data_IF_331865602875
#
_entry.id   IF_331865602875
#
_cell.length_a   1.000
_cell.length_b   1.000
_cell.length_c   1.000
_cell.angle_alpha   90.00
_cell.angle_beta   90.00
_cell.angle_gamma   90.00
#
_symmetry.space_group_name_H-M   'P 1'
#
loop_
_entity.id
_entity.type
_entity.pdbx_description
1 polymer ?
#
# COMPACT_ATOMS: atom_id res chain seq x y z
N UNK A 1 9.02 -18.64 -61.72
CA UNK A 1 8.94 -18.23 -59.95
C UNK A 1 8.90 -19.12 -59.14
N UNK A 2 9.28 -20.02 -58.65
CA UNK A 2 8.37 -21.10 -57.96
C UNK A 2 8.98 -20.52 -56.75
N UNK A 3 7.96 -20.14 -55.90
CA UNK A 3 7.95 -19.88 -54.12
C UNK A 3 8.65 -20.91 -53.41
N UNK A 4 10.10 -21.25 -53.38
CA UNK A 4 10.18 -22.55 -52.13
C UNK A 4 9.75 -21.83 -50.46
N UNK A 5 8.94 -22.47 -49.93
CA UNK A 5 8.73 -22.56 -48.67
C UNK A 5 9.70 -22.81 -47.82
N UNK A 6 10.73 -22.03 -46.94
CA UNK A 6 11.09 -22.16 -45.80
C UNK A 6 10.25 -22.57 -44.78
N UNK A 7 10.80 -24.24 -44.31
CA UNK A 7 9.97 -24.62 -43.04
C UNK A 7 11.24 -24.28 -42.36
N UNK A 8 10.58 -23.83 -41.20
CA UNK A 8 11.30 -23.46 -40.25
C UNK A 8 11.18 -24.91 -38.67
N UNK A 9 12.00 -25.29 -38.01
CA UNK A 9 11.50 -26.03 -36.64
C UNK A 9 11.39 -25.63 -35.50
N UNK A 10 10.41 -25.32 -35.11
CA UNK A 10 9.78 -25.57 -33.69
C UNK A 10 10.58 -25.78 -32.71
N UNK A 11 11.37 -25.37 -31.71
CA UNK A 11 12.15 -25.96 -30.84
C UNK A 11 11.33 -26.04 -29.65
N UNK A 12 10.72 -26.77 -28.92
CA UNK A 12 10.22 -27.14 -27.82
C UNK A 12 10.71 -27.07 -26.90
N UNK A 13 10.30 -25.86 -25.86
CA UNK A 13 10.53 -25.52 -24.82
C UNK A 13 10.59 -26.73 -23.64
N UNK A 14 11.70 -26.70 -23.01
CA UNK A 14 11.64 -27.66 -21.41
C UNK A 14 10.28 -26.83 -20.43
N UNK A 15 9.33 -28.00 -20.16
CA UNK A 15 8.88 -28.29 -19.11
C UNK A 15 9.41 -27.63 -17.96
N UNK A 16 8.53 -26.37 -17.11
CA UNK A 16 8.71 -25.87 -15.65
C UNK A 16 8.56 -27.05 -14.59
N UNK A 17 9.65 -27.66 -14.08
CA UNK A 17 9.37 -28.52 -12.91
C UNK A 17 9.07 -27.91 -11.68
N UNK A 18 7.47 -27.80 -11.54
CA UNK A 18 7.53 -27.44 -10.35
C UNK A 18 7.35 -28.28 -9.44
N UNK A 19 8.36 -27.73 -8.30
CA UNK A 19 8.78 -28.94 -7.43
C UNK A 19 9.80 -28.07 -6.42
N UNK A 20 8.97 -26.79 -5.95
CA UNK A 20 9.43 -26.35 -4.69
C UNK A 20 8.54 -26.99 -3.81
N UNK A 21 9.47 -27.87 -2.94
CA UNK A 21 8.99 -28.35 -1.55
C UNK A 21 9.02 -26.80 -0.57
N UNK A 22 8.01 -27.08 0.06
CA UNK A 22 7.67 -25.99 1.29
C UNK A 22 9.02 -26.58 2.41
N UNK A 23 9.90 -25.95 2.25
CA UNK A 23 11.36 -25.93 2.98
C UNK A 23 10.77 -25.28 4.45
N UNK A 24 9.76 -26.03 5.34
CA UNK A 24 9.33 -25.46 6.43
C UNK A 24 10.57 -24.35 7.07
N UNK A 25 10.24 -23.10 7.65
CA UNK A 25 11.06 -22.33 8.57
C UNK A 25 12.17 -22.77 9.30
N UNK A 26 11.59 -24.13 10.08
CA UNK A 26 12.38 -25.09 10.56
C UNK A 26 13.40 -25.41 10.18
N UNK A 27 13.75 -25.73 9.03
CA UNK A 27 14.99 -26.08 8.24
C UNK A 27 15.71 -25.40 7.64
N UNK A 28 14.72 -24.26 7.54
CA UNK A 28 16.00 -22.75 7.09
C UNK A 28 16.72 -21.83 8.47
N UNK A 29 15.81 -22.26 9.75
CA UNK A 29 16.42 -22.13 10.40
C UNK A 29 17.71 -22.71 11.33
N UNK A 30 17.75 -23.84 11.34
CA UNK A 30 18.51 -25.15 11.16
C UNK A 30 20.08 -24.57 9.97
N UNK A 31 19.91 -24.65 9.09
CA UNK A 31 20.83 -23.99 8.16
C UNK A 31 21.35 -22.52 8.43
N UNK A 32 20.59 -22.04 8.94
CA UNK A 32 21.16 -20.13 9.19
C UNK A 32 22.23 -20.65 11.13
N UNK A 33 21.75 -21.44 11.77
CA UNK A 33 22.62 -21.60 12.93
C UNK A 33 24.01 -22.78 12.70
N UNK A 34 23.82 -23.22 10.99
CA UNK A 34 25.13 -24.05 10.90
C UNK A 34 25.97 -23.20 10.12
N UNK A 35 25.35 -21.88 9.48
CA UNK A 35 26.59 -21.04 9.02
C UNK A 35 27.22 -19.95 10.16
N UNK A 36 26.55 -19.72 11.35
CA UNK A 36 27.10 -19.29 12.47
C UNK A 36 27.98 -19.88 13.74
N UNK A 37 27.95 -21.06 13.47
CA UNK A 37 29.00 -21.92 13.91
C UNK A 37 29.71 -22.77 14.16
N UNK A 38 30.42 -22.09 12.86
CA UNK A 38 31.88 -22.51 12.32
C UNK A 38 32.75 -22.12 12.84
N UNK A 39 33.89 -22.62 13.93
CA UNK A 39 35.24 -22.06 14.60
C UNK A 39 35.78 -21.56 13.79
N UNK A 40 35.93 -19.94 13.98
CA UNK A 40 37.85 -19.74 13.64
C UNK A 40 38.64 -20.27 13.14
N UNK A 41 38.78 -20.75 12.28
CA UNK A 41 40.21 -22.03 11.59
C UNK A 41 41.12 -21.52 12.31
N UNK A 42 41.65 -22.40 13.35
CA UNK A 42 43.04 -22.24 14.29
C UNK A 42 43.96 -21.96 13.33
N UNK A 43 44.07 -20.12 12.85
CA UNK A 43 45.66 -20.10 11.65
C UNK A 43 46.97 -20.81 12.77
N UNK A 44 47.01 -22.13 12.22
CA UNK A 44 48.55 -22.48 12.24
C UNK A 44 49.90 -21.05 12.56
N UNK A 45 50.21 -21.36 13.47
CA UNK A 45 51.71 -20.43 13.79
C UNK A 45 52.58 -20.73 12.36
N UNK A 46 52.00 -19.90 11.57
CA UNK A 46 52.97 -19.97 10.36
C UNK A 46 55.19 -19.65 10.78
N UNK A 47 55.61 -20.64 10.52
CA UNK A 47 57.27 -20.50 10.56
C UNK A 47 57.96 -19.61 10.35
N UNK A 48 58.70 -18.38 10.81
CA UNK A 48 59.13 -17.32 10.48
C UNK A 48 60.48 -17.67 9.39
N UNK A 49 60.01 -17.92 8.38
CA UNK A 49 61.07 -17.58 7.24
C UNK A 49 60.51 -17.23 5.81
N UNK A 50 59.86 -16.45 5.59
CA UNK A 50 59.22 -16.25 4.78
C UNK A 50 58.36 -14.71 4.53
N UNK A 51 59.36 -13.84 5.53
CA UNK A 51 58.96 -12.39 5.49
C UNK A 51 60.01 -12.07 4.56
N UNK A 52 59.14 -12.37 3.26
CA UNK A 52 60.32 -11.05 2.07
C UNK A 52 58.59 -10.24 1.23
N UNK A 53 58.79 -8.97 1.19
CA UNK A 53 58.13 -8.69 0.56
C UNK A 53 56.31 -8.18 -0.11
N UNK A 54 55.98 -7.48 1.11
CA UNK A 54 54.75 -7.22 0.75
C UNK A 54 54.82 -5.22 1.06
N UNK A 55 55.42 -4.82 0.16
CA UNK A 55 55.62 -2.95 0.25
C UNK A 55 55.39 -2.68 -1.16
N UNK A 56 54.36 -2.30 -1.42
CA UNK A 56 54.07 -1.19 -2.56
C UNK A 56 55.15 -0.82 -3.44
N UNK A 57 55.40 -1.54 -4.37
CA UNK A 57 56.97 -0.93 -4.94
C UNK A 57 56.31 0.46 -6.29
N UNK A 58 55.28 1.12 -6.09
CA UNK A 58 55.00 2.12 -7.01
C UNK A 58 56.50 2.33 -7.58
N UNK A 59 56.56 2.03 -8.86
CA UNK A 59 57.67 2.29 -9.97
C UNK A 59 57.37 3.46 -10.78
N UNK A 60 56.82 4.46 -10.95
CA UNK A 60 56.71 5.57 -11.30
C UNK A 60 56.62 6.88 -11.21
N UNK A 61 57.20 7.14 -9.78
CA UNK A 61 57.80 8.38 -9.51
C UNK A 61 59.18 8.70 -9.29
N UNK A 62 59.83 9.60 -10.41
CA UNK A 62 60.81 9.52 -10.80
C UNK A 62 61.72 10.48 -10.03
N UNK A 63 61.85 10.47 -8.69
CA UNK A 63 62.58 11.58 -7.85
C UNK A 63 63.77 11.12 -8.19
N UNK A 64 64.46 12.21 -8.95
CA UNK A 64 66.01 12.89 -9.54
C UNK A 64 66.94 12.45 -8.25
N UNK A 65 67.55 11.33 -8.05
CA UNK A 65 68.56 10.68 -7.01
C UNK A 65 70.16 11.60 -8.17
N UNK A 66 70.67 12.10 -7.13
CA UNK A 66 71.95 12.03 -7.97
C UNK A 66 72.92 10.92 -7.97
N UNK A 67 73.46 11.26 -8.98
CA UNK A 67 74.29 9.96 -9.47
C UNK A 67 75.03 9.33 -8.47
N UNK A 68 75.44 8.29 -7.91
CA UNK A 68 75.87 7.68 -7.06
C UNK A 68 77.89 7.88 -7.72
N UNK A 69 78.82 8.26 -6.31
CA UNK A 69 79.89 8.64 -6.80
C UNK A 69 80.70 7.95 -7.89
N UNK A 70 80.42 6.57 -7.93
CA UNK A 70 80.66 5.98 -8.37
C UNK A 70 79.97 5.70 -10.23
N UNK A 71 79.26 6.17 -10.09
CA UNK A 71 78.39 6.80 -11.64
C UNK A 71 78.91 7.56 -12.35
N UNK A 72 79.35 9.17 -11.25
CA UNK A 72 80.00 9.96 -11.86
C UNK A 72 81.03 10.02 -11.72
N UNK A 73 81.95 9.05 -11.65
CA UNK A 73 83.25 8.95 -12.12
C UNK A 73 83.55 8.13 -13.25
N UNK A 74 82.75 7.34 -13.44
CA UNK A 74 82.69 6.49 -14.49
C UNK A 74 82.56 6.87 -16.01
N UNK A 75 81.48 8.28 -15.40
CA UNK A 75 80.85 9.11 -16.60
C UNK A 75 82.00 9.65 -16.92
N UNK A 76 82.59 10.50 -15.50
CA UNK A 76 84.10 11.65 -15.79
C UNK A 76 85.29 10.68 -16.71
N UNK A 77 85.83 9.46 -16.19
CA UNK A 77 86.43 8.47 -17.48
C UNK A 77 86.39 8.58 -18.85
N UNK A 78 84.53 8.31 -18.90
CA UNK A 78 84.25 8.45 -20.31
C UNK A 78 84.34 9.56 -21.38
N UNK A 79 84.05 10.71 -20.31
CA UNK A 79 83.91 11.58 -21.16
C UNK A 79 85.68 12.47 -21.04
N UNK A 80 86.45 11.69 -20.30
CA UNK A 80 88.30 11.87 -20.11
C UNK A 80 88.46 11.69 -21.43
N UNK A 81 88.44 10.11 -21.88
CA UNK A 81 88.30 9.51 -22.94
C UNK A 81 87.20 9.46 -24.44
N UNK A 82 86.66 10.57 -24.48
CA UNK A 82 86.06 11.29 -25.64
C UNK A 82 86.83 12.76 -25.62
N UNK A 83 86.75 13.44 -24.46
CA UNK A 83 88.11 14.62 -25.33
C UNK A 83 89.87 14.32 -25.09
N UNK A 84 89.94 13.11 -24.50
CA UNK A 84 91.09 12.31 -25.82
C UNK A 84 91.02 12.43 -27.45
N UNK A 85 91.22 13.42 -27.41
CA UNK A 85 91.54 13.58 -29.53
C UNK A 85 92.41 12.21 -29.74
N UNK A 86 91.56 11.76 -30.10
CA UNK A 86 92.69 10.34 -30.61
C UNK A 86 93.82 10.66 -31.92
N UNK A 87 95.28 10.93 -31.59
CA UNK A 87 96.25 11.00 -32.49
C UNK A 87 95.77 9.90 -33.42
N UNK A 88 95.64 10.88 -34.74
CA UNK A 88 95.66 10.18 -35.94
C UNK A 88 96.46 9.13 -35.79
N UNK A 89 96.29 7.94 -35.93
CA UNK A 89 97.21 6.41 -36.26
C UNK A 89 97.48 6.46 -37.40
N UNK A 90 98.95 6.55 -37.69
CA UNK A 90 98.94 6.47 -39.45
C UNK A 90 98.94 5.37 -40.17
N UNK A 91 97.77 5.61 -41.51
CA UNK A 91 97.77 4.71 -41.95
C UNK A 91 98.84 3.87 -42.47
N UNK A 92 99.25 2.65 -42.04
CA UNK A 92 99.85 2.06 -42.44
C UNK A 92 99.72 1.47 -43.73
N UNK A 93 99.87 1.66 -44.96
CA UNK A 93 99.66 0.95 -46.27
C UNK A 93 100.78 -0.36 -46.15
N UNK A 94 100.88 -1.06 -45.50
CA UNK A 94 101.60 -2.55 -45.62
C UNK A 94 100.51 -3.55 -46.29
N UNK A 95 100.72 -3.35 -47.64
CA UNK A 95 100.62 -4.40 -48.39
C UNK A 95 100.87 -5.55 -48.01
N UNK A 96 99.65 -6.64 -47.87
CA UNK A 96 99.80 -7.84 -47.58
C UNK A 96 100.90 -8.12 -48.58
N UNK A 97 102.33 -9.05 -48.00
CA UNK A 97 102.53 -10.12 -49.15
C UNK A 97 102.01 -11.20 -48.67
N UNK A 98 101.68 -11.34 -50.30
CA UNK A 98 100.95 -12.59 -50.32
C UNK A 98 102.33 -13.85 -50.44
N UNK A 99 101.70 -14.93 -49.53
CA UNK A 99 102.80 -15.84 -49.33
C UNK A 99 101.75 -17.36 -50.47
N UNK A 100 102.30 -16.98 -51.45
CA UNK A 100 101.63 -17.64 -52.62
C UNK A 100 103.09 -18.00 -53.99
N UNK A 101 104.28 -17.37 -53.82
CA UNK A 101 104.92 -17.44 -54.80
C UNK A 101 106.60 -18.20 -54.28
N UNK A 102 106.08 -19.63 -53.41
CA UNK A 102 107.54 -20.29 -53.17
C UNK A 102 107.27 -21.32 -53.83
N UNK A 103 106.81 -21.10 -55.24
CA UNK A 103 107.22 -22.15 -56.02
C UNK A 103 108.68 -22.03 -56.73
N UNK A 104 110.11 -22.71 -56.64
CA UNK A 104 111.01 -22.95 -56.84
C UNK A 104 111.10 -23.00 -58.76
N UNK A 105 110.69 -21.87 -59.56
CA UNK A 105 110.53 -21.66 -60.56
C UNK A 105 112.02 -20.71 -61.37
N UNK A 106 112.64 -20.65 -60.34
CA UNK A 106 113.76 -19.88 -61.14
C UNK A 106 114.31 -21.10 -62.03
N UNK A 107 115.17 -21.14 -63.05
CA UNK A 107 115.65 -21.59 -64.32
C UNK A 107 116.59 -20.98 -63.90
N UNK A 108 118.02 -21.55 -63.14
CA UNK A 108 119.29 -20.67 -63.48
C UNK A 108 119.65 -20.92 -64.49
N UNK A 109 120.07 -19.97 -65.38
CA UNK A 109 120.52 -19.86 -66.29
C UNK A 109 121.93 -20.54 -66.14
N UNK A 110 122.83 -21.78 -66.01
CA UNK A 110 124.16 -22.31 -66.47
C UNK A 110 124.92 -21.14 -67.24
N UNK A 111 125.50 -20.12 -66.80
CA UNK A 111 125.78 -19.14 -67.81
C UNK A 111 127.69 -19.72 -67.64
N UNK A 112 127.71 -20.79 -68.87
CA UNK A 112 129.02 -21.39 -69.03
C UNK A 112 129.54 -20.36 -69.36
N UNK A 113 130.44 -19.35 -69.13
CA UNK A 113 131.55 -18.65 -69.40
C UNK A 113 132.65 -19.87 -68.74
N UNK A 114 133.65 -20.18 -69.77
CA UNK A 114 134.75 -21.14 -69.66
C UNK A 114 135.63 -19.53 -69.38
N UNK A 115 136.29 -19.99 -68.27
CA UNK A 115 137.11 -18.58 -67.97
C UNK A 115 138.08 -19.16 -66.78
N UNK A 116 138.35 -19.93 -67.47
CA UNK A 116 140.62 -20.22 -66.89
C UNK A 116 140.70 -19.47 -65.88
N UNK A 117 140.65 -21.07 -64.56
CA UNK A 117 140.94 -20.69 -63.29
C UNK A 117 142.74 -21.06 -63.66
N UNK A 118 143.34 -20.42 -63.36
CA UNK A 118 144.57 -20.24 -63.85
C UNK A 118 145.32 -21.86 -62.45
N UNK A 119 145.53 -22.85 -63.36
CA UNK A 119 146.61 -23.85 -62.34
C UNK A 119 147.60 -23.03 -62.02
N UNK A 120 148.09 -22.91 -60.68
CA UNK A 120 148.95 -22.81 -59.90
C UNK A 120 150.33 -23.83 -60.21
N UNK A 121 150.78 -23.73 -61.50
CA UNK A 121 152.15 -24.72 -61.69
C UNK A 121 153.18 -24.43 -60.70
N UNK A 122 153.34 -25.38 -59.64
CA UNK A 122 154.32 -25.34 -58.81
C UNK A 122 155.78 -25.37 -59.63
N UNK A 123 156.96 -25.16 -59.08
CA UNK A 123 157.66 -25.60 -59.89
C UNK A 123 158.39 -26.91 -59.71
N UNK A 124 158.17 -27.80 -60.75
CA UNK A 124 159.55 -28.89 -61.53
C UNK A 124 160.18 -28.98 -60.69
N UNK A 125 160.11 -30.58 -60.03
CA UNK A 125 160.91 -31.47 -59.73
C UNK A 125 160.13 -33.13 -59.75
N UNK A 126 160.55 -33.69 -60.63
CA UNK A 126 159.89 -34.89 -61.48
C UNK A 126 160.08 -36.09 -60.18
N UNK A 127 160.54 -35.61 -59.22
CA UNK A 127 160.41 -36.75 -58.01
C UNK A 127 159.08 -37.70 -57.94
N UNK A 128 159.45 -38.76 -58.30
CA UNK A 128 158.00 -39.94 -58.27
C UNK A 128 157.25 -39.78 -56.77
N UNK A 129 157.74 -39.68 -55.69
CA UNK A 129 157.59 -39.30 -54.25
C UNK A 129 156.67 -37.84 -54.45
N UNK A 130 156.93 -37.04 -54.86
CA UNK A 130 156.04 -35.60 -54.95
C UNK A 130 154.64 -35.71 -55.23
N UNK A 131 154.23 -36.70 -56.63
CA UNK A 131 153.32 -36.57 -56.91
C UNK A 131 152.62 -37.48 -56.75
N UNK A 132 152.99 -39.20 -56.01
CA UNK A 132 151.98 -39.41 -54.81
C UNK A 132 152.19 -38.95 -53.72
N UNK A 133 152.42 -38.29 -53.25
CA UNK A 133 151.98 -36.91 -52.24
C UNK A 133 150.93 -36.28 -52.22
N UNK A 134 150.90 -35.90 -53.82
CA UNK A 134 149.73 -34.46 -54.47
C UNK A 134 148.78 -35.55 -54.37
N UNK A 135 148.77 -36.96 -55.09
CA UNK A 135 148.11 -38.04 -55.67
C UNK A 135 147.27 -38.52 -54.04
N UNK A 136 147.90 -38.37 -52.88
CA UNK A 136 147.05 -38.83 -51.79
C UNK A 136 146.51 -37.38 -51.07
N UNK A 137 146.99 -36.16 -51.21
CA UNK A 137 146.32 -35.46 -50.72
C UNK A 137 145.08 -34.98 -51.71
N UNK A 138 144.54 -35.22 -52.73
CA UNK A 138 143.85 -34.94 -53.78
C UNK A 138 143.07 -35.89 -53.32
N UNK A 139 143.05 -36.90 -53.34
CA UNK A 139 142.11 -38.45 -52.57
C UNK A 139 141.79 -38.13 -50.92
N UNK A 140 142.13 -37.65 -50.36
CA UNK A 140 142.06 -37.03 -49.36
C UNK A 140 140.93 -35.85 -49.32
N UNK A 141 141.15 -34.98 -49.95
CA UNK A 141 140.40 -33.70 -50.05
C UNK A 141 139.21 -34.13 -50.49
N UNK A 142 139.11 -34.94 -51.57
CA UNK A 142 137.85 -35.44 -52.43
C UNK A 142 137.17 -36.33 -51.19
N UNK A 143 137.95 -37.56 -50.62
CA UNK A 143 136.83 -38.25 -49.57
C UNK A 143 136.68 -37.17 -48.15
N UNK A 144 136.90 -36.14 -48.23
CA UNK A 144 136.84 -34.93 -46.66
C UNK A 144 135.88 -34.20 -47.51
N UNK A 145 135.91 -33.95 -48.78
CA UNK A 145 134.90 -33.23 -49.37
C UNK A 145 133.59 -33.59 -49.54
N UNK A 146 133.36 -35.25 -50.33
CA UNK A 146 132.68 -36.08 -50.09
C UNK A 146 132.08 -36.25 -49.08
N UNK A 147 132.54 -37.04 -47.75
CA UNK A 147 132.00 -36.75 -46.67
C UNK A 147 130.98 -35.52 -46.02
N UNK A 148 131.58 -34.46 -46.01
CA UNK A 148 131.36 -33.25 -45.81
C UNK A 148 129.87 -33.43 -46.73
N UNK A 149 129.48 -33.29 -47.56
CA UNK A 149 128.81 -33.25 -48.57
C UNK A 149 127.35 -34.34 -48.12
N UNK A 150 128.37 -35.77 -47.72
CA UNK A 150 127.25 -36.60 -47.06
C UNK A 150 126.53 -36.29 -45.90
N UNK A 151 127.28 -35.41 -45.03
CA UNK A 151 126.56 -35.00 -43.51
C UNK A 151 125.82 -33.99 -44.19
N UNK A 152 126.01 -33.39 -45.40
CA UNK A 152 125.12 -31.86 -45.50
C UNK A 152 123.67 -32.39 -46.39
N UNK A 153 123.75 -33.87 -46.32
CA UNK A 153 122.80 -34.36 -47.28
C UNK A 153 121.67 -34.63 -46.69
N UNK A 154 122.67 -35.74 -45.50
CA UNK A 154 121.99 -35.91 -44.53
C UNK A 154 121.23 -35.13 -43.32
N UNK A 155 122.21 -33.95 -43.14
CA UNK A 155 121.49 -32.72 -41.98
C UNK A 155 120.33 -32.32 -43.25
N UNK A 156 120.68 -31.45 -44.15
CA UNK A 156 119.24 -31.51 -45.12
C UNK A 156 118.22 -32.16 -45.18
N UNK A 157 118.36 -33.50 -45.34
CA UNK A 157 117.30 -34.65 -44.95
C UNK A 157 116.56 -34.81 -43.71
N UNK A 158 117.48 -34.76 -43.02
CA UNK A 158 116.36 -34.54 -41.43
C UNK A 158 115.83 -33.27 -41.18
N UNK A 159 116.25 -32.11 -41.58
CA UNK A 159 115.49 -31.00 -41.87
C UNK A 159 114.34 -30.54 -42.52
N UNK A 160 114.95 -31.24 -43.79
CA UNK A 160 113.17 -32.07 -44.47
C UNK A 160 112.13 -33.10 -44.26
N UNK A 161 112.34 -34.11 -43.57
CA UNK A 161 111.69 -34.80 -42.87
C UNK A 161 111.07 -33.93 -41.49
N UNK A 162 111.60 -33.00 -41.09
CA UNK A 162 111.24 -32.56 -39.53
C UNK A 162 109.81 -31.01 -40.30
N UNK A 163 110.34 -31.01 -41.05
CA UNK A 163 109.76 -29.52 -41.96
C UNK A 163 108.47 -30.31 -42.09
N UNK A 164 108.32 -31.68 -42.88
CA UNK A 164 107.20 -32.22 -43.38
C UNK A 164 106.64 -32.60 -42.23
N UNK A 165 107.24 -33.32 -41.16
CA UNK A 165 106.36 -33.59 -39.75
C UNK A 165 105.57 -32.62 -39.22
N UNK A 166 105.86 -31.16 -39.39
CA UNK A 166 105.04 -30.01 -39.05
C UNK A 166 104.16 -29.40 -39.82
N UNK A 167 104.67 -29.74 -41.34
CA UNK A 167 103.39 -29.67 -41.96
C UNK A 167 102.37 -30.22 -42.03
N UNK A 168 102.55 -31.59 -41.31
CA UNK A 168 101.00 -32.53 -41.22
C UNK A 168 100.49 -32.23 -39.75
N UNK A 169 101.72 -31.88 -39.05
CA UNK A 169 100.87 -31.29 -37.76
C UNK A 169 99.74 -30.19 -37.77
N UNK A 170 100.73 -29.59 -39.01
CA UNK A 170 99.76 -27.91 -38.90
C UNK A 170 98.46 -28.39 -39.79
N UNK A 171 98.75 -29.42 -40.85
CA UNK A 171 97.04 -29.99 -41.66
C UNK A 171 96.52 -30.81 -40.45
N UNK A 172 96.68 -31.21 -39.88
CA UNK A 172 95.65 -31.74 -38.96
C UNK A 172 95.20 -30.98 -37.90
N UNK A 173 95.98 -29.88 -37.35
CA UNK A 173 95.66 -28.48 -36.87
C UNK A 173 94.10 -28.10 -37.65
N UNK A 174 95.16 -27.61 -38.69
CA UNK A 174 94.11 -26.92 -39.44
C UNK A 174 92.40 -27.86 -39.97
N UNK A 175 92.53 -29.03 -40.02
CA UNK A 175 91.59 -30.33 -40.33
C UNK A 175 90.69 -30.06 -39.23
N UNK A 176 91.07 -29.93 -38.12
CA UNK A 176 90.42 -30.15 -36.59
C UNK A 176 89.92 -28.85 -36.21
N UNK A 177 90.02 -27.30 -36.64
CA UNK A 177 89.64 -26.55 -36.68
C UNK A 177 88.76 -25.87 -37.46
N UNK A 178 89.01 -26.79 -38.92
CA UNK A 178 87.52 -26.74 -39.67
C UNK A 178 86.19 -27.43 -39.35
N UNK A 179 86.88 -28.72 -38.66
CA UNK A 179 85.64 -29.38 -38.24
C UNK A 179 84.77 -28.50 -36.61
N UNK A 180 85.54 -27.86 -36.20
CA UNK A 180 84.86 -27.54 -34.82
C UNK A 180 84.15 -26.26 -35.75
N UNK A 181 84.55 -25.53 -36.43
CA UNK A 181 84.04 -24.40 -37.01
C UNK A 181 82.76 -24.98 -37.75
N UNK A 182 82.97 -25.98 -38.17
CA UNK A 182 81.84 -26.18 -39.18
C UNK A 182 80.43 -27.20 -37.95
N UNK A 183 80.74 -27.85 -37.08
CA UNK A 183 80.02 -28.06 -36.12
C UNK A 183 79.18 -26.61 -35.31
N UNK A 184 80.19 -25.47 -34.76
CA UNK A 184 79.63 -24.48 -34.32
C UNK A 184 78.46 -23.56 -35.35
N UNK A 185 79.52 -23.55 -36.73
CA UNK A 185 78.30 -23.12 -37.11
C UNK A 185 77.17 -23.56 -37.65
N UNK A 186 76.76 -25.37 -37.79
CA UNK A 186 75.84 -26.14 -37.53
C UNK A 186 74.74 -25.94 -36.42
N UNK A 187 75.49 -25.93 -34.91
CA UNK A 187 75.08 -25.19 -33.88
C UNK A 187 74.03 -23.73 -34.36
N UNK A 188 74.94 -22.97 -34.61
CA UNK A 188 74.37 -21.52 -34.59
C UNK A 188 73.31 -21.40 -35.45
N UNK A 189 73.25 -22.07 -36.68
CA UNK A 189 71.76 -22.25 -37.87
C UNK A 189 70.87 -23.07 -36.95
N UNK A 190 71.06 -24.03 -36.12
CA UNK A 190 69.88 -24.26 -35.12
C UNK A 190 69.09 -23.48 -34.05
N UNK A 191 70.09 -22.31 -33.67
CA UNK A 191 70.20 -21.57 -32.34
C UNK A 191 69.28 -20.67 -33.43
N UNK A 192 69.31 -20.21 -34.10
CA UNK A 192 68.60 -19.19 -35.24
C UNK A 192 67.03 -19.81 -35.75
N UNK A 193 67.33 -21.00 -36.44
CA UNK A 193 65.83 -21.31 -36.23
C UNK A 193 65.07 -21.41 -34.72
N UNK A 194 65.74 -21.62 -33.90
CA UNK A 194 64.71 -22.03 -32.64
C UNK A 194 64.66 -20.37 -31.93
N UNK A 195 65.44 -19.67 -32.53
CA UNK A 195 65.24 -18.26 -32.14
C UNK A 195 64.11 -17.38 -33.06
N UNK A 196 63.95 -18.00 -34.45
CA UNK A 196 62.79 -17.57 -35.18
C UNK A 196 61.61 -18.56 -34.65
N UNK A 197 61.44 -19.80 -34.11
CA UNK A 197 60.64 -20.77 -33.61
C UNK A 197 59.75 -19.82 -32.58
N UNK A 198 60.89 -19.38 -31.80
CA UNK A 198 60.29 -18.94 -30.64
C UNK A 198 59.75 -17.14 -30.74
N UNK A 199 60.06 -16.52 -31.73
CA UNK A 199 59.74 -14.89 -32.65
C UNK A 199 58.28 -15.20 -32.54
N UNK A 200 57.85 -16.44 -33.56
CA UNK A 200 56.45 -16.33 -34.51
C UNK A 200 55.64 -17.22 -33.23
N UNK A 201 55.79 -18.09 -31.89
CA UNK A 201 55.03 -18.04 -30.83
C UNK A 201 54.89 -17.05 -30.11
N UNK A 202 56.08 -16.27 -29.82
CA UNK A 202 55.25 -14.85 -29.09
C UNK A 202 54.61 -14.09 -29.89
N UNK A 203 54.45 -14.35 -31.32
CA UNK A 203 53.33 -13.35 -32.22
C UNK A 203 52.39 -13.66 -31.79
N UNK A 204 51.77 -15.12 -31.75
CA UNK A 204 50.86 -15.58 -31.23
C UNK A 204 50.23 -15.77 -30.43
N UNK A 205 51.33 -15.52 -29.22
CA UNK A 205 51.05 -15.20 -27.77
C UNK A 205 50.42 -13.46 -28.09
N UNK A 206 51.04 -12.92 -28.54
CA UNK A 206 50.73 -11.47 -28.81
C UNK A 206 49.07 -11.37 -29.10
N UNK A 207 48.79 -12.26 -30.34
CA UNK A 207 47.32 -11.98 -30.68
C UNK A 207 46.73 -12.36 -29.91
N UNK A 208 46.81 -13.75 -29.39
CA UNK A 208 46.10 -14.50 -28.48
C UNK A 208 45.48 -13.52 -26.78
N UNK A 209 46.46 -12.74 -26.43
CA UNK A 209 46.39 -12.10 -25.20
C UNK A 209 45.32 -10.71 -25.94
N UNK A 210 45.69 -9.96 -27.26
CA UNK A 210 44.67 -9.05 -27.64
C UNK A 210 43.57 -9.08 -28.05
N UNK A 211 43.28 -10.63 -28.11
CA UNK A 211 42.24 -11.44 -28.42
C UNK A 211 41.10 -11.38 -27.14
N UNK A 212 41.94 -11.91 -25.96
CA UNK A 212 41.51 -12.28 -24.74
C UNK A 212 41.50 -10.62 -24.07
N UNK A 213 41.57 -9.93 -24.33
CA UNK A 213 41.64 -8.27 -23.73
C UNK A 213 40.41 -7.83 -24.27
N UNK A 214 39.94 -7.81 -25.75
CA UNK A 214 38.51 -7.79 -26.23
C UNK A 214 37.78 -8.27 -25.77
N UNK A 215 37.25 -9.85 -25.49
CA UNK A 215 36.62 -10.71 -24.67
C UNK A 215 36.29 -10.02 -23.49
N UNK A 216 37.41 -9.95 -22.60
CA UNK A 216 37.37 -9.06 -20.92
C UNK A 216 36.63 -7.97 -20.99
N UNK A 217 37.00 -6.57 -22.23
CA UNK A 217 36.18 -5.69 -22.38
C UNK A 217 34.51 -5.54 -22.69
N UNK A 218 34.34 -6.75 -23.07
CA UNK A 218 33.22 -6.86 -24.12
C UNK A 218 32.15 -7.86 -22.93
N UNK A 219 32.65 -8.75 -21.85
CA UNK A 219 32.50 -9.18 -20.75
C UNK A 219 31.92 -8.02 -19.82
N UNK A 220 33.02 -6.90 -19.81
CA UNK A 220 32.73 -5.99 -18.71
C UNK A 220 31.48 -5.23 -18.82
N UNK A 221 30.98 -4.77 -20.11
CA UNK A 221 30.27 -4.29 -20.93
C UNK A 221 28.78 -4.86 -20.53
N UNK A 222 28.94 -6.43 -20.63
CA UNK A 222 27.76 -6.73 -20.59
C UNK A 222 27.53 -6.93 -18.96
N UNK A 223 28.16 -7.29 -17.83
CA UNK A 223 28.51 -7.31 -16.90
C UNK A 223 27.58 -5.62 -16.08
N UNK A 224 28.02 -4.81 -17.02
CA UNK A 224 27.87 -3.25 -16.91
C UNK A 224 25.84 -2.88 -16.95
N UNK A 225 25.89 -3.96 -18.23
CA UNK A 225 24.58 -3.56 -18.73
C UNK A 225 23.66 -4.91 -17.98
N UNK A 226 23.88 -5.97 -17.62
CA UNK A 226 23.15 -6.97 -16.48
C UNK A 226 22.97 -6.21 -15.24
N UNK A 227 23.82 -5.37 -14.04
CA UNK A 227 23.77 -4.67 -13.47
C UNK A 227 22.32 -3.59 -13.40
N UNK A 228 22.63 -2.62 -14.37
CA UNK A 228 21.87 -1.44 -15.24
C UNK A 228 20.69 -2.53 -15.11
N UNK A 229 20.54 -3.58 -15.49
CA UNK A 229 18.83 -4.19 -16.06
C UNK A 229 18.72 -4.63 -14.69
N UNK A 230 19.31 -5.07 -13.65
CA UNK A 230 18.75 -5.52 -12.42
C UNK A 230 18.24 -4.76 -11.80
N UNK A 231 19.37 -3.62 -11.58
CA UNK A 231 18.42 -2.09 -10.88
C UNK A 231 17.45 -1.46 -11.15
N UNK A 232 16.88 -1.50 -12.75
CA UNK A 232 16.15 -1.43 -13.20
C UNK A 232 14.74 -2.07 -12.55
N UNK A 233 15.08 -3.11 -12.75
CA UNK A 233 13.81 -4.43 -12.30
C UNK A 233 13.73 -4.12 -10.64
N UNK A 234 14.52 -3.66 -9.54
CA UNK A 234 14.69 -3.68 -8.16
C UNK A 234 13.97 -2.56 -8.40
N UNK A 235 13.90 -1.05 -8.71
CA UNK A 235 13.35 0.28 -8.73
C UNK A 235 11.72 -0.37 -9.22
N UNK A 236 11.72 -1.19 -10.19
CA UNK A 236 10.06 -1.52 -10.91
C UNK A 236 9.48 -1.68 -9.74
N UNK A 237 10.28 -3.47 -9.15
CA UNK A 237 9.21 -4.23 -8.08
C UNK A 237 9.33 -2.95 -6.78
N UNK A 238 9.80 -2.13 -6.25
CA UNK A 238 10.01 -1.37 -5.23
C UNK A 238 8.99 -0.54 -5.72
N UNK A 239 8.43 0.29 -6.87
CA UNK A 239 7.33 1.35 -7.58
C UNK A 239 6.01 0.51 -7.15
N UNK A 240 6.33 -1.09 -7.61
CA UNK A 240 5.06 -1.54 -7.71
C UNK A 240 4.18 -2.21 -6.46
N UNK A 241 5.45 -2.49 -5.57
CA UNK A 241 5.23 -2.70 -3.96
C UNK A 241 4.43 -1.04 -3.06
N UNK A 242 5.42 -0.32 -4.09
CA UNK A 242 4.76 1.17 -3.29
C UNK A 242 3.33 0.99 -3.80
N UNK A 243 2.96 1.46 -5.08
CA UNK A 243 1.49 1.07 -5.45
C UNK A 243 0.48 0.23 -4.68
N UNK A 244 0.82 -1.05 -4.43
CA UNK A 244 0.24 -1.75 -3.79
C UNK A 244 -0.15 -1.32 -2.30
N UNK A 245 1.31 -0.94 -1.80
CA UNK A 245 0.49 -0.66 -0.16
C UNK A 245 0.17 0.62 -0.05
N UNK A 246 0.01 1.78 -1.35
CA UNK A 246 -1.00 2.76 -1.32
C UNK A 246 -2.35 2.04 -1.02
N UNK A 247 -2.34 1.17 -2.24
CA UNK A 247 -4.04 0.63 -3.03
C UNK A 247 -4.72 0.04 -1.44
N UNK A 248 -3.78 -0.34 -0.73
CA UNK A 248 -4.05 -1.48 0.90
C UNK A 248 -4.69 -0.28 1.64
N UNK A 249 -3.64 0.77 1.52
CA UNK A 249 -4.29 2.11 2.70
C UNK A 249 -5.14 2.88 2.12
N UNK A 250 -5.39 2.58 0.91
CA UNK A 250 -6.66 3.44 0.21
C UNK A 250 -8.09 2.60 0.03
N UNK A 251 -7.92 1.23 -0.04
CA UNK A 251 -8.88 0.14 0.67
C UNK A 251 -9.34 -0.13 2.30
N UNK A 252 -8.55 -0.04 2.95
CA UNK A 252 -8.54 0.30 4.28
C UNK A 252 -9.28 1.70 4.83
N UNK A 253 -8.74 2.53 3.81
CA UNK A 253 -9.74 3.84 4.09
C UNK A 253 -10.69 4.16 3.72
N UNK A 254 -11.22 2.94 2.56
CA UNK A 254 -12.86 2.77 2.35
C UNK A 254 -13.78 2.07 3.19
N UNK A 255 -13.13 1.40 3.63
CA UNK A 255 -13.63 0.03 4.50
C UNK A 255 -14.15 1.07 5.57
N UNK A 256 -13.09 1.92 6.55
CA UNK A 256 -13.23 2.40 7.20
C UNK A 256 -14.72 3.55 7.41
N UNK A 257 -14.56 4.26 5.90
CA UNK A 257 -15.64 4.97 5.33
C UNK A 257 -17.00 4.45 5.62
N UNK A 258 -16.81 3.19 4.94
CA UNK A 258 -17.95 2.38 5.11
C UNK A 258 -18.82 1.75 6.09
N UNK A 259 -17.90 1.57 7.58
CA UNK A 259 -18.07 0.97 8.63
C UNK A 259 -18.94 2.64 9.16
N UNK A 260 -18.20 3.65 8.86
CA UNK A 260 -19.06 4.81 9.69
C UNK A 260 -20.41 4.72 9.07
N UNK A 261 -20.79 4.81 7.81
CA UNK A 261 -22.10 4.76 7.09
C UNK A 261 -23.00 3.98 7.46
N UNK A 262 -22.12 2.65 7.55
CA UNK A 262 -22.85 1.34 8.14
C UNK A 262 -23.68 1.80 9.61
N UNK A 263 -22.57 2.10 10.42
CA UNK A 263 -23.11 2.72 11.73
C UNK A 263 -24.39 4.07 11.58
N UNK A 264 -23.83 5.27 10.98
CA UNK A 264 -24.85 5.77 11.33
C UNK A 264 -26.26 5.79 10.71
N UNK A 265 -26.03 4.74 9.54
CA UNK A 265 -27.49 4.13 8.93
C UNK A 265 -27.99 3.57 9.87
N UNK A 266 -27.32 2.56 11.09
CA UNK A 266 -27.79 1.73 11.97
C UNK A 266 -28.60 2.66 13.05
N UNK A 267 -28.07 3.85 13.23
CA UNK A 267 -28.48 4.99 14.20
C UNK A 267 -29.91 5.58 13.62
N UNK A 268 -29.78 5.86 12.61
CA UNK A 268 -30.90 6.45 12.01
C UNK A 268 -31.93 5.45 12.01
N UNK A 269 -32.11 4.39 11.48
CA UNK A 269 -33.06 3.24 11.95
C UNK A 269 -33.42 3.33 13.07
N UNK A 270 -32.27 2.95 14.16
CA UNK A 270 -33.05 3.29 15.68
C UNK A 270 -33.60 4.29 16.15
N UNK A 271 -33.07 5.51 15.39
CA UNK A 271 -33.98 6.79 15.71
C UNK A 271 -35.24 6.59 15.06
N UNK A 272 -35.33 6.40 13.39
CA UNK A 272 -37.05 5.97 13.26
C UNK A 272 -37.95 4.96 13.94
N UNK A 273 -37.32 4.09 14.45
CA UNK A 273 -38.11 3.10 15.07
C UNK A 273 -38.50 3.44 16.68
N UNK A 274 -37.74 3.98 17.27
CA UNK A 274 -38.24 5.30 18.47
C UNK A 274 -39.14 6.25 18.28
N UNK A 275 -39.30 7.03 16.66
CA UNK A 275 -39.99 7.90 16.80
C UNK A 275 -41.57 7.16 16.11
N UNK A 276 -41.18 5.86 15.73
CA UNK A 276 -42.53 4.92 15.17
C UNK A 276 -43.09 4.44 16.84
N UNK A 277 -42.28 3.83 18.05
CA UNK A 277 -42.61 3.40 18.88
C UNK A 277 -43.53 4.69 19.49
N UNK A 278 -43.28 5.88 19.78
CA UNK A 278 -43.76 6.97 20.26
C UNK A 278 -44.90 7.26 19.63
N UNK A 279 -44.94 7.43 18.44
CA UNK A 279 -46.55 7.29 17.55
C UNK A 279 -47.21 6.34 17.61
N UNK A 280 -46.97 4.94 18.78
CA UNK A 280 -47.83 3.87 18.44
C UNK A 280 -48.56 4.25 20.29
N UNK A 281 -47.68 4.54 20.80
CA UNK A 281 -48.35 5.19 22.29
C UNK A 281 -49.14 6.64 21.94
N UNK A 282 -49.01 7.53 21.58
CA UNK A 282 -49.80 8.78 21.78
C UNK A 282 -50.74 8.00 20.54
N UNK A 283 -51.17 7.30 19.73
CA UNK A 283 -52.63 6.14 18.82
C UNK A 283 -52.84 5.82 19.72
N UNK A 284 -52.54 4.89 20.61
CA UNK A 284 -52.95 4.04 21.24
C UNK A 284 -53.95 5.20 23.05
N UNK A 285 -53.19 6.56 23.38
CA UNK A 285 -53.77 7.38 23.50
C UNK A 285 -54.71 8.43 23.60
N UNK A 286 -54.71 8.47 21.90
CA UNK A 286 -55.94 8.87 21.65
C UNK A 286 -56.86 8.29 21.32
N UNK A 287 -56.78 6.88 20.69
CA UNK A 287 -57.81 5.85 20.95
C UNK A 287 -58.76 5.86 22.67
N UNK A 288 -57.92 5.73 23.33
CA UNK A 288 -58.40 5.83 25.28
C UNK A 288 -58.98 7.09 25.05
N UNK A 289 -58.63 8.11 25.09
CA UNK A 289 -59.40 9.47 24.80
C UNK A 289 -60.41 9.51 23.69
N UNK A 290 -60.41 8.97 22.87
CA UNK A 290 -61.84 8.77 21.56
C UNK A 290 -62.62 7.75 22.87
N UNK A 291 -62.29 7.00 22.93
CA UNK A 291 -63.11 6.37 23.84
C UNK A 291 -63.85 6.86 24.92
N UNK A 292 -62.65 7.58 25.77
CA UNK A 292 -63.58 8.62 27.09
C UNK A 292 -64.55 9.38 26.58
N UNK A 293 -64.47 10.19 25.28
CA UNK A 293 -65.19 11.05 24.50
C UNK A 293 -66.55 10.70 24.88
N UNK A 294 -66.47 9.58 23.75
CA UNK A 294 -67.77 8.87 23.65
C UNK A 294 -68.08 8.31 24.41
N UNK A 295 -67.79 7.66 25.54
CA UNK A 295 -68.52 7.50 27.30
C UNK A 295 -69.04 8.67 28.06
N UNK A 296 -68.77 10.04 27.91
CA UNK A 296 -69.08 11.18 28.75
C UNK A 296 -69.88 12.16 27.27
N UNK A 297 -70.08 11.48 25.81
CA UNK A 297 -71.19 11.90 25.31
C UNK A 297 -71.96 10.87 25.29
N UNK A 298 -71.69 9.79 25.70
CA UNK A 298 -73.08 8.74 26.02
C UNK A 298 -74.03 9.38 27.44
N UNK A 299 -73.20 9.68 28.26
CA UNK A 299 -73.14 10.19 29.98
C UNK A 299 -74.34 11.58 29.27
N UNK A 300 -73.43 12.37 28.74
CA UNK A 300 -74.16 13.49 28.30
C UNK A 300 -75.89 13.32 28.07
N UNK A 301 -76.24 12.51 26.66
CA UNK A 301 -77.19 12.43 25.82
C UNK A 301 -77.79 11.37 26.77
N UNK A 302 -77.49 10.85 28.51
CA UNK A 302 -78.46 10.31 29.09
C UNK A 302 -78.91 11.35 29.78
N UNK A 303 -78.22 12.13 30.24
CA UNK A 303 -78.72 13.21 31.17
C UNK A 303 -79.26 14.27 30.96
N UNK A 304 -79.39 14.39 29.32
CA UNK A 304 -80.56 15.06 28.75
C UNK A 304 -81.58 14.50 28.46
N UNK A 305 -81.60 13.37 28.03
CA UNK A 305 -83.04 12.82 28.36
C UNK A 305 -83.60 12.59 30.19
N UNK A 306 -82.84 12.03 31.09
CA UNK A 306 -83.20 12.53 32.30
C UNK A 306 -83.97 14.11 32.34
N UNK A 307 -82.84 15.00 32.41
CA UNK A 307 -83.35 16.59 32.31
C UNK A 307 -84.69 16.58 31.26
N UNK A 308 -84.93 15.89 30.54
CA UNK A 308 -86.09 16.15 29.54
C UNK A 308 -87.38 15.70 29.83
N UNK A 309 -86.96 14.20 30.51
CA UNK A 309 -88.24 13.91 30.96
C UNK A 309 -88.75 14.86 32.93
N UNK A 310 -87.80 14.81 33.41
CA UNK A 310 -88.35 15.76 34.78
C UNK A 310 -88.30 17.08 34.29
N UNK A 311 -88.29 18.17 32.66
CA UNK A 311 -88.99 18.75 32.48
C UNK A 311 -90.36 18.49 32.03
N UNK A 312 -90.98 17.29 31.82
CA UNK A 312 -92.06 16.55 31.30
C UNK A 312 -93.07 16.14 33.11
N UNK A 313 -92.56 16.07 33.88
CA UNK A 313 -93.07 15.59 34.89
C UNK A 313 -93.31 17.18 35.19
N UNK A 314 -92.12 17.94 35.34
CA UNK A 314 -92.47 19.47 36.00
C UNK A 314 -93.81 20.15 35.29
N UNK A 315 -94.08 19.70 33.97
CA UNK A 315 -94.68 20.26 33.25
C UNK A 315 -96.37 19.38 33.25
N UNK A 316 -96.15 18.33 33.94
CA UNK A 316 -97.52 18.05 34.28
C UNK A 316 -98.18 18.22 35.49
N UNK A 317 -96.80 18.10 36.43
CA UNK A 317 -97.66 18.61 38.03
C UNK A 317 -97.76 20.00 37.74
N UNK A 318 -96.98 21.08 36.95
CA UNK A 318 -97.13 22.51 37.09
C UNK A 318 -98.67 22.70 36.33
N UNK A 319 -98.94 21.65 35.22
CA UNK A 319 -100.59 21.34 34.87
C UNK A 319 -101.40 21.13 35.84
N UNK A 320 -101.09 20.11 36.41
CA UNK A 320 -101.65 19.70 37.63
C UNK A 320 -102.43 20.54 39.25
N UNK A 321 -101.22 21.59 39.33
CA UNK A 321 -101.23 22.44 40.37
C UNK A 321 -101.72 23.93 40.07
N UNK A 322 -101.87 24.05 38.43
CA UNK A 322 -102.88 25.03 38.02
C UNK A 322 -104.37 24.74 37.58
N UNK A 323 -104.45 23.42 37.23
CA UNK A 323 -106.19 22.66 37.15
C UNK A 323 -106.64 22.63 39.01
N UNK A 324 -106.01 22.55 40.41
CA UNK A 324 -106.02 22.31 41.55
C UNK A 324 -106.48 23.90 41.65
N UNK A 325 -105.72 24.70 41.11
CA UNK A 325 -105.83 25.69 41.59
C UNK A 325 -106.87 26.96 41.08
N UNK A 326 -107.64 26.51 39.89
CA UNK A 326 -108.55 26.72 39.18
C UNK A 326 -110.03 26.03 39.84
N UNK A 327 -110.16 24.85 40.41
CA UNK A 327 -110.75 24.35 41.05
C UNK A 327 -110.85 24.75 42.48
N UNK A 328 -109.97 24.68 43.53
CA UNK A 328 -109.91 25.86 44.46
C UNK A 328 -110.89 27.09 44.28
N UNK A 329 -110.43 27.74 43.01
CA UNK A 329 -110.97 29.11 43.11
C UNK A 329 -112.70 28.92 42.58
N UNK A 330 -112.63 28.04 41.58
CA UNK A 330 -114.21 27.29 41.69
C UNK A 330 -115.01 27.43 43.18
N UNK A 331 -114.64 26.24 44.06
CA UNK A 331 -114.20 25.80 45.35
C UNK A 331 -114.95 27.33 45.57
N UNK A 332 -114.30 28.16 46.08
CA UNK A 332 -113.84 29.35 46.66
C UNK A 332 -115.35 30.14 46.14
N UNK A 333 -115.48 30.44 45.07
CA UNK A 333 -116.44 30.89 44.26
C UNK A 333 -118.09 30.13 44.85
N UNK A 334 -117.93 29.14 44.85
CA UNK A 334 -119.12 28.73 45.39
C UNK A 334 -119.45 28.56 46.65
N UNK A 335 -118.26 28.45 47.50
CA UNK A 335 -118.85 28.78 49.05
C UNK A 335 -119.22 30.59 49.00
N UNK A 336 -118.34 31.30 48.21
CA UNK A 336 -119.01 32.83 48.58
C UNK A 336 -120.11 32.81 48.00
N UNK A 337 -121.00 32.21 46.80
CA UNK A 337 -122.55 32.28 46.46
C UNK A 337 -122.87 31.12 47.81
N UNK A 338 -122.96 30.40 48.50
CA UNK A 338 -123.69 29.69 49.47
C UNK A 338 -123.28 30.50 50.47
N UNK A 339 -122.23 31.06 50.82
CA UNK A 339 -122.33 32.44 52.17
C UNK A 339 -123.06 33.48 52.09
N UNK A 340 -123.08 34.12 50.68
CA UNK A 340 -124.22 34.96 50.38
C UNK A 340 -125.32 34.40 50.22
N UNK A 341 -126.24 33.32 49.96
CA UNK A 341 -127.06 32.61 50.27
C UNK A 341 -127.53 32.18 51.78
N UNK A 342 -126.77 31.96 52.60
CA UNK A 342 -127.08 31.57 54.07
C UNK A 342 -126.89 32.62 54.74
N UNK A 343 -126.23 34.40 54.17
CA UNK A 343 -126.57 35.21 54.70
C UNK A 343 -128.26 36.29 54.22
N UNK A 344 -128.18 35.69 52.87
CA UNK A 344 -129.97 36.70 52.49
C UNK A 344 -130.78 35.25 53.63
N UNK A 345 -130.56 33.87 53.56
CA UNK A 345 -131.30 33.74 54.25
C UNK A 345 -131.61 33.85 55.80
N UNK A 346 -130.62 34.38 56.18
CA UNK A 346 -130.68 34.96 57.68
C UNK A 346 -131.12 36.09 57.95
N UNK A 347 -131.29 37.05 57.02
CA UNK A 347 -132.10 37.99 57.00
C UNK A 347 -133.31 38.14 56.87
N UNK A 348 -134.01 36.89 56.17
CA UNK A 348 -135.35 36.58 56.17
C UNK A 348 -135.72 36.08 57.03
N UNK A 349 -134.82 34.92 58.17
CA UNK A 349 -135.39 34.72 59.36
C UNK A 349 -135.25 35.70 60.31
N UNK A 350 -134.76 36.67 60.65
CA UNK A 350 -134.56 38.02 61.30
C UNK A 350 -135.62 38.89 60.73
N UNK A 351 -136.18 38.83 59.63
CA UNK A 351 -137.27 39.75 59.31
C UNK A 351 -138.42 38.93 59.54
N UNK A 352 -138.66 37.81 59.43
CA UNK A 352 -139.69 37.14 59.75
C UNK A 352 -139.82 36.84 61.77
N UNK A 353 -138.79 37.16 62.51
CA UNK A 353 -138.40 37.11 63.43
C UNK A 353 -139.14 38.08 64.17
N UNK A 354 -138.90 39.57 63.58
CA UNK A 354 -139.27 40.65 63.65
C UNK A 354 -140.87 40.89 63.37
N UNK A 355 -141.11 40.04 62.83
CA UNK A 355 -142.65 40.30 61.92
C UNK A 355 -143.80 39.41 63.39
N UNK A 356 -143.25 38.61 63.80
CA UNK A 356 -143.02 37.37 64.97
C UNK A 356 -143.51 38.46 65.87
N UNK A 357 -142.16 39.08 66.79
CA UNK A 357 -142.75 40.08 67.43
C UNK A 357 -143.40 41.07 67.63
N UNK A 358 -143.78 41.70 66.42
CA UNK A 358 -144.81 42.80 66.37
C UNK A 358 -146.08 42.04 66.31
N UNK A 359 -146.40 40.96 65.91
CA UNK A 359 -147.45 40.08 66.05
C UNK A 359 -147.77 39.92 67.48
N UNK A 360 -146.78 39.58 68.16
CA UNK A 360 -146.72 39.17 69.65
C UNK A 360 -146.97 40.44 70.34
N UNK A 361 -146.52 42.08 69.98
CA UNK A 361 -147.09 43.19 70.94
C UNK A 361 -148.65 43.20 70.31
N UNK A 362 -149.17 43.19 69.12
CA UNK A 362 -150.71 43.71 68.77
C UNK A 362 -151.40 42.48 69.65
N UNK A 363 -150.80 41.25 69.44
CA UNK A 363 -151.71 40.70 70.77
C UNK A 363 -151.42 40.76 72.24
N UNK A 364 -150.96 40.90 72.98
CA UNK A 364 -150.91 41.91 74.24
C UNK A 364 -151.49 43.12 73.89
N UNK A 365 -151.51 44.10 73.31
CA UNK A 365 -152.69 44.87 73.04
C UNK A 365 -154.12 44.66 73.06
N UNK A 366 -153.97 43.97 72.25
CA UNK A 366 -155.60 43.39 72.22
C UNK A 366 -156.23 42.41 73.78
N UNK A 367 -155.12 42.02 73.95
CA UNK A 367 -155.18 41.49 75.24
C UNK A 367 -155.46 42.18 76.45
N UNK A 368 -154.88 43.49 76.63
CA UNK A 368 -155.15 44.55 77.62
C UNK A 368 -156.63 44.98 77.14
N UNK A 369 -156.54 45.23 75.93
CA UNK A 369 -158.23 46.10 75.73
C UNK A 369 -159.34 44.92 75.50
N UNK A 370 -159.06 43.75 76.30
CA UNK A 370 -159.85 42.80 76.32
C UNK A 370 -160.19 42.43 77.86
N UNK A 371 -158.93 43.28 78.74
CA UNK A 371 -159.26 43.01 80.57
C UNK A 371 -159.45 44.32 80.07
N UNK A 372 -159.28 45.62 80.00
CA UNK A 372 -160.39 46.81 79.92
C UNK A 372 -161.62 46.93 79.84
N UNK A 373 -161.81 46.19 79.03
CA UNK A 373 -163.15 45.65 78.42
C UNK A 373 -164.29 44.71 78.88
N UNK A 374 -163.44 43.96 79.91
CA UNK A 374 -164.05 43.52 80.53
C UNK A 374 -164.30 43.89 82.25
N UNK A 375 -163.28 45.04 83.02
CA UNK A 375 -163.79 45.58 84.20
C UNK A 375 -164.22 46.76 83.69
N UNK A 376 -164.36 47.09 82.35
CA UNK A 376 -165.64 47.93 82.32
C UNK A 376 -167.36 47.55 82.31
N UNK A 377 -167.57 46.20 81.98
CA UNK A 377 -168.68 45.31 82.04
C UNK A 377 -169.04 45.32 83.60
N UNK A 378 -168.15 45.33 84.21
CA UNK A 378 -168.49 44.53 85.89
C UNK A 378 -169.12 45.81 86.74
N UNK A 379 -169.05 46.59 86.12
CA UNK A 379 -169.66 48.00 86.73
C UNK A 379 -170.78 48.43 86.32
N UNK A 380 -171.87 47.61 85.86
CA UNK A 380 -173.30 48.31 85.19
C UNK A 380 -174.15 47.52 85.97
N UNK A 381 -175.47 47.72 85.74
CA UNK A 381 -176.87 47.32 86.67
C UNK A 381 -177.39 45.52 86.04
N UNK A 382 -177.99 45.44 86.68
CA UNK A 382 -178.61 44.12 86.73
C UNK A 382 -179.69 44.12 86.02
N UNK A 383 -180.21 45.38 85.27
CA UNK A 383 -181.82 45.01 84.36
C UNK A 383 -181.23 44.69 82.79
N UNK A 384 -179.76 45.18 82.44
CA UNK A 384 -178.73 44.43 80.98
C UNK A 384 -178.70 43.78 80.58
N UNK A 385 -179.12 42.11 81.44
CA UNK A 385 -178.60 40.99 81.86
C UNK A 385 -179.33 40.10 80.54
N UNK A 386 -181.11 40.78 80.49
CA UNK A 386 -181.80 39.96 79.89
C UNK A 386 -181.77 40.61 78.12
N UNK A 387 -181.35 40.96 77.81
CA UNK A 387 -180.60 41.47 76.93
C UNK A 387 -179.49 40.13 75.79
N UNK A 388 -178.87 39.95 76.24
CA UNK A 388 -178.12 39.12 75.63
C UNK A 388 -178.49 37.70 75.24
N UNK A 389 -179.48 37.48 74.42
CA UNK A 389 -180.64 36.63 73.74
C UNK A 389 -180.67 36.56 72.35
N UNK A 390 -180.28 38.11 71.57
CA UNK A 390 -181.18 38.10 70.06
C UNK A 390 -179.93 38.49 68.98
N UNK A 391 -178.53 38.96 69.18
CA UNK A 391 -177.99 39.69 68.14
C UNK A 391 -176.86 38.59 67.81
N UNK A 392 -177.47 37.75 67.74
CA UNK A 392 -175.93 35.85 67.47
C UNK A 392 -176.69 35.36 66.89
N UNK A 393 -176.94 36.04 65.30
CA UNK A 393 -177.56 35.63 64.60
C UNK A 393 -177.19 36.32 62.89
N UNK A 394 -176.14 37.53 63.29
CA UNK A 394 -176.13 38.11 61.59
C UNK A 394 -174.64 38.68 61.34
N UNK A 395 -173.59 37.80 61.48
CA UNK A 395 -172.65 37.90 61.42
C UNK A 395 -172.25 36.86 60.53
N UNK A 396 -173.20 35.68 59.98
CA UNK A 396 -172.45 34.85 58.86
C UNK A 396 -172.67 35.62 57.58
N UNK A 397 -171.76 36.20 56.77
CA UNK A 397 -171.21 35.68 55.71
C UNK A 397 -170.03 37.10 54.85
N UNK A 398 -169.21 36.66 54.09
CA UNK A 398 -168.71 37.42 53.38
C UNK A 398 -167.52 36.18 52.82
N UNK A 399 -167.43 35.43 51.99
CA UNK A 399 -167.70 35.53 50.32
C UNK A 399 -166.70 36.81 49.76
N UNK A 400 -166.33 35.71 48.61
CA UNK A 400 -165.27 35.87 47.30
C UNK A 400 -163.69 35.34 47.94
N UNK A 401 -162.49 35.01 47.08
CA UNK A 401 -162.63 34.90 45.69
C UNK A 401 -161.78 33.39 45.60
N UNK A 402 -162.39 32.91 44.76
CA UNK A 402 -161.68 31.82 43.44
C UNK A 402 -161.41 32.72 41.99
N UNK A 403 -160.10 32.51 41.39
CA UNK A 403 -159.54 32.79 40.47
C UNK A 403 -157.90 32.55 40.54
N UNK A 404 -157.21 31.59 39.48
CA UNK A 404 -157.16 31.71 38.55
C UNK A 404 -155.75 32.81 37.81
N UNK A 405 -154.79 31.67 37.22
CA UNK A 405 -154.02 32.14 36.18
C UNK A 405 -153.59 33.47 35.89
N UNK A 406 -151.74 33.59 36.18
CA UNK A 406 -151.37 34.07 35.12
C UNK A 406 -149.64 33.98 35.01
N UNK A 407 -149.17 33.21 34.59
CA UNK A 407 -148.29 33.17 33.36
C UNK A 407 -146.69 32.76 33.85
N UNK A 408 -145.94 31.74 33.03
CA UNK A 408 -145.73 31.44 32.15
C UNK A 408 -144.10 32.18 31.53
N UNK A 409 -143.30 31.24 30.47
CA UNK A 409 -142.45 31.92 29.19
C UNK A 409 -141.13 31.73 30.39
N UNK A 410 -140.52 30.25 30.17
CA UNK A 410 -139.61 29.92 28.73
C UNK A 410 -138.42 30.96 27.93
N UNK A 411 -137.76 30.82 27.18
CA UNK A 411 -136.79 29.32 26.63
C UNK A 411 -135.38 29.30 26.97
N UNK A 412 -135.04 28.54 26.95
CA UNK A 412 -134.58 27.48 25.95
C UNK A 412 -133.53 27.49 25.32
N UNK A 413 -132.40 26.76 24.70
CA UNK A 413 -131.05 26.59 23.27
C UNK A 413 -130.15 27.15 23.53
N UNK A 414 -129.05 27.36 23.25
CA UNK A 414 -128.52 25.75 22.60
C UNK A 414 -126.70 25.75 22.75
N UNK A 415 -126.08 24.55 22.23
CA UNK A 415 -124.84 24.39 21.54
C UNK A 415 -123.82 24.44 22.73
N UNK A 416 -123.19 23.46 21.32
CA UNK A 416 -121.64 22.29 21.07
C UNK A 416 -120.98 22.26 22.06
#
# INVERSE_FOLDING_TARGET
MPEQLLKVPRSVSPVARAGAGDISERELSRERHKLQTTPPARLQPVHPKKQLFLTPVNKFTAKWCTPSPNLARIRSCLDEYKRQDTPVRPVNKAKAVSMEDLTPTKRIKFDKKDGDLPVPRSPGVNAAAEQTAAVKICRFMITVAWRRRREDVRCLRKTLETQVSYSERLRIQISTLKSLLDSDNAKVRLAMRELERLKQLLKEKEIEKSVLEREKSALEDDICAAEDRASEMSIGWRNCRNELEGARAAAGACERALALERAAAAETRNQRDHACDRLTMVEADLANYENLLLTAETEVAELRRDADEKRKELEITSERLRSEREARERCGRECRALGERVAAAALETDALRNELDALRTELAGLRDELRLTRDQLDWWPRPLTKMLGAARSWFSSTKSVPEAVLWNLIPARHGC
#
